data_IF_970388252977
#
_entry.id   IF_970388252977
#
_cell.length_a   1.000
_cell.length_b   1.000
_cell.length_c   1.000
_cell.angle_alpha   90.00
_cell.angle_beta   90.00
_cell.angle_gamma   90.00
#
_symmetry.space_group_name_H-M   'P 1'
#
loop_
_entity.id
_entity.type
_entity.pdbx_description
1 polymer ?
#
# COMPACT_ATOMS: atom_id res chain seq x y z
N UNK A 1 -12.81 19.72 -9.40
CA UNK A 1 -13.49 19.75 -8.00
C UNK A 1 -14.35 18.61 -8.32
N UNK A 2 -13.96 17.73 -7.99
CA UNK A 2 -15.22 16.09 -7.91
C UNK A 2 -16.26 16.44 -7.02
N UNK A 3 -17.58 15.41 -7.35
CA UNK A 3 -18.49 15.63 -6.62
C UNK A 3 -18.68 14.77 -5.47
N UNK A 4 -18.62 13.71 -5.69
CA UNK A 4 -18.43 12.53 -5.04
C UNK A 4 -17.40 11.48 -5.22
N UNK A 5 -16.55 10.81 -4.03
CA UNK A 5 -15.65 9.98 -4.15
C UNK A 5 -16.23 8.94 -2.99
N UNK A 6 -15.73 7.61 -3.37
CA UNK A 6 -16.20 6.45 -2.97
C UNK A 6 -14.23 5.95 -2.69
N UNK A 7 -13.99 5.85 -1.65
CA UNK A 7 -12.70 5.38 -1.81
C UNK A 7 -12.67 3.42 -1.84
N UNK A 8 -11.92 2.76 -2.07
CA UNK A 8 -12.05 1.24 -1.44
C UNK A 8 -11.05 0.74 -0.59
N UNK A 9 -11.44 -0.45 -0.25
CA UNK A 9 -10.23 -0.41 1.23
C UNK A 9 -9.04 -0.05 1.04
N UNK A 10 -8.28 -0.64 -0.24
CA UNK A 10 -6.32 -0.32 -0.66
C UNK A 10 -6.44 0.78 -0.71
N UNK A 11 -7.31 1.87 -1.03
CA UNK A 11 -6.67 3.22 -0.49
C UNK A 11 -6.77 4.07 0.99
N UNK A 12 -7.79 3.29 1.50
CA UNK A 12 -7.78 3.37 3.21
C UNK A 12 -6.56 2.71 4.07
N UNK A 13 -6.41 1.38 3.34
CA UNK A 13 -4.94 0.99 4.13
C UNK A 13 -3.78 1.58 3.97
N UNK A 14 -3.36 2.28 2.61
CA UNK A 14 -1.98 3.00 2.44
C UNK A 14 -2.80 4.54 2.51
N UNK A 15 -3.42 4.91 3.59
CA UNK A 15 -3.69 5.87 3.42
C UNK A 15 -3.63 7.41 2.61
N UNK A 16 -3.56 7.05 1.01
CA UNK A 16 -3.55 7.63 0.33
C UNK A 16 -4.51 8.87 -0.53
N UNK A 17 -5.92 8.25 -0.17
CA UNK A 17 -6.59 9.80 -0.52
C UNK A 17 -6.76 11.01 0.48
N UNK A 18 -6.19 10.62 1.81
CA UNK A 18 -5.70 11.84 2.85
C UNK A 18 -4.55 12.48 2.32
N UNK A 19 -3.62 12.40 1.62
CA UNK A 19 -2.28 12.62 0.94
C UNK A 19 -2.52 13.16 0.09
N UNK A 20 -3.42 12.74 -1.11
CA UNK A 20 -3.70 13.70 -2.00
C UNK A 20 -5.06 14.57 -2.03
N UNK A 21 -5.78 14.26 -1.08
CA UNK A 21 -6.34 15.88 -0.52
C UNK A 21 -5.56 16.49 0.22
N UNK A 22 -4.37 16.39 0.87
CA UNK A 22 -3.81 17.13 1.67
C UNK A 22 -2.73 17.90 0.53
N UNK A 23 -2.31 17.36 -0.48
CA UNK A 23 -1.86 17.86 -1.34
C UNK A 23 -2.69 18.46 -2.72
N UNK A 24 -3.97 19.08 -2.71
CA UNK A 24 -4.67 19.62 -3.62
C UNK A 24 -5.21 19.26 -4.78
N UNK A 25 -4.59 17.53 -4.90
CA UNK A 25 -4.39 16.54 -6.14
C UNK A 25 -6.33 16.27 -6.23
N UNK A 26 -6.61 15.88 -5.38
CA UNK A 26 -7.89 15.36 -5.07
C UNK A 26 -8.44 16.44 -4.47
N UNK A 27 -9.57 17.02 -4.82
CA UNK A 27 -10.68 17.93 -3.95
C UNK A 27 -12.31 17.71 -4.23
N UNK A 28 -12.60 17.05 -3.25
CA UNK A 28 -13.94 16.43 -3.20
C UNK A 28 -14.70 17.09 -2.51
N UNK A 29 -16.27 16.79 -2.74
CA UNK A 29 -17.49 18.03 -1.79
C UNK A 29 -17.45 16.59 -1.21
N UNK A 30 -17.55 15.17 -1.13
CA UNK A 30 -18.23 14.59 -0.49
C UNK A 30 -17.68 13.25 -0.93
N UNK A 31 -17.19 12.37 0.32
CA UNK A 31 -16.16 11.34 0.49
C UNK A 31 -17.38 10.29 1.16
N UNK A 32 -17.63 9.24 0.63
CA UNK A 32 -18.53 7.75 0.73
C UNK A 32 -18.02 7.16 1.09
N UNK A 33 -17.53 6.67 2.25
CA UNK A 33 -16.88 5.03 2.86
C UNK A 33 -18.38 4.26 2.92
N UNK A 34 -17.91 2.92 2.43
CA UNK A 34 -18.62 2.05 2.28
C UNK A 34 -18.93 1.02 4.01
N UNK A 35 -19.89 0.83 4.29
CA UNK A 35 -19.73 0.69 5.20
C UNK A 35 -19.16 -1.07 5.81
N UNK A 36 -19.35 -1.95 4.63
CA UNK A 36 -18.51 -3.12 4.46
C UNK A 36 -17.28 -2.87 4.69
N UNK A 37 -16.20 -2.07 3.83
CA UNK A 37 -14.84 -1.70 4.49
C UNK A 37 -14.78 -1.28 5.34
N UNK A 38 -15.25 -0.71 6.30
CA UNK A 38 -15.35 -0.53 7.65
C UNK A 38 -15.60 -1.57 8.39
N UNK A 39 -16.52 -2.23 8.47
CA UNK A 39 -16.81 -3.92 8.89
C UNK A 39 -15.32 -4.90 8.71
N UNK A 40 -15.04 -4.99 7.72
CA UNK A 40 -13.61 -5.30 6.88
C UNK A 40 -12.14 -4.90 8.18
N UNK A 41 -12.24 -3.87 7.99
CA UNK A 41 -11.21 -3.04 8.88
C UNK A 41 -11.56 -3.20 10.01
N UNK A 42 -12.47 -3.24 10.86
CA UNK A 42 -12.45 -3.40 12.50
C UNK A 42 -12.30 -5.00 12.38
N UNK A 43 -12.95 -5.61 11.75
CA UNK A 43 -12.53 -7.43 11.95
C UNK A 43 -10.97 -8.09 12.16
N UNK A 44 -10.23 -7.10 11.14
CA UNK A 44 -9.27 -7.07 10.86
C UNK A 44 -8.28 -6.45 12.54
N UNK A 45 -8.66 -5.52 13.02
CA UNK A 45 -8.37 -4.89 13.59
C UNK A 45 -8.77 -5.59 14.87
N UNK A 46 -9.32 -5.97 15.17
CA UNK A 46 -9.78 -6.46 16.23
C UNK A 46 -9.40 -8.43 16.53
N UNK A 47 -8.82 -8.38 15.48
CA UNK A 47 -8.00 -9.95 15.15
C UNK A 47 -6.47 -9.44 15.40
N UNK A 48 -5.99 -8.15 15.51
CA UNK A 48 -4.78 -7.75 15.81
C UNK A 48 -3.87 -7.53 14.40
N UNK A 49 -4.52 -7.49 13.41
CA UNK A 49 -3.68 -7.09 12.30
C UNK A 49 -3.58 -5.94 11.80
N UNK A 50 -2.24 -5.17 12.04
CA UNK A 50 -2.14 -3.84 11.61
C UNK A 50 -2.66 -3.09 10.55
N UNK A 51 -2.92 -3.77 9.31
CA UNK A 51 -3.57 -3.13 8.72
C UNK A 51 -5.15 -2.91 8.43
N UNK A 52 -5.75 -3.90 9.39
CA UNK A 52 -7.02 -2.96 10.05
C UNK A 52 -6.93 -1.74 10.61
N UNK A 53 -5.64 -1.58 11.53
CA UNK A 53 -5.47 -0.56 12.60
C UNK A 53 -5.53 1.09 11.42
N UNK A 54 -4.82 0.82 10.49
CA UNK A 54 -4.09 1.31 9.42
C UNK A 54 -5.32 2.05 8.70
N UNK A 55 -6.04 1.29 7.99
CA UNK A 55 -7.27 1.93 7.28
C UNK A 55 -8.11 2.55 8.29
N UNK A 56 -8.21 2.21 9.74
CA UNK A 56 -9.28 2.67 10.63
C UNK A 56 -8.89 4.68 11.26
N UNK A 57 -7.73 3.81 11.18
CA UNK A 57 -6.30 5.43 11.13
C UNK A 57 -6.74 6.87 9.76
N UNK A 58 -6.50 6.01 9.06
CA UNK A 58 -6.98 6.76 7.44
C UNK A 58 -8.28 7.21 7.59
N UNK A 59 -9.46 6.78 7.94
CA UNK A 59 -10.77 7.15 7.63
C UNK A 59 -11.38 8.30 8.94
N UNK A 60 -9.95 7.96 10.22
CA UNK A 60 -10.56 9.02 11.31
C UNK A 60 -9.62 10.23 10.75
N UNK A 61 -8.13 10.19 9.97
CA UNK A 61 -7.66 11.57 9.63
C UNK A 61 -8.75 12.14 8.66
N UNK A 62 -9.30 11.46 7.37
CA UNK A 62 -10.55 11.74 6.38
C UNK A 62 -11.48 12.44 6.59
N UNK A 63 -11.95 12.30 8.40
CA UNK A 63 -13.06 13.08 9.12
C UNK A 63 -12.29 14.24 9.45
N UNK A 64 -11.21 14.02 10.06
CA UNK A 64 -10.51 15.40 10.68
C UNK A 64 -10.10 16.64 9.91
N UNK A 65 -9.88 15.97 8.33
CA UNK A 65 -9.29 16.70 7.05
C UNK A 65 -10.66 17.52 6.57
N UNK A 66 -11.90 16.73 6.68
CA UNK A 66 -13.59 17.21 6.38
C UNK A 66 -13.65 18.57 7.00
N UNK A 67 -13.33 19.02 8.25
CA UNK A 67 -13.38 19.74 9.11
C UNK A 67 -12.83 21.02 8.57
N UNK A 68 -11.16 20.67 8.26
CA UNK A 68 -10.21 22.04 7.70
C UNK A 68 -10.53 21.83 6.16
N UNK A 69 -10.80 21.49 5.45
CA UNK A 69 -10.74 21.66 3.86
C UNK A 69 -12.28 21.65 3.79
N UNK A 70 -13.45 21.71 4.25
CA UNK A 70 -15.00 21.96 4.32
C UNK A 70 -15.77 20.72 3.32
N UNK A 71 -15.26 19.44 3.22
CA UNK A 71 -16.05 18.85 2.80
C UNK A 71 -16.76 17.67 3.36
N UNK A 72 -17.90 16.94 3.01
CA UNK A 72 -18.61 16.16 3.86
C UNK A 72 -17.98 14.49 3.60
N UNK A 73 -18.22 13.91 4.71
CA UNK A 73 -18.08 12.57 5.18
C UNK A 73 -19.14 12.16 5.37
N UNK A 74 -19.72 10.54 4.21
CA UNK A 74 -20.21 9.56 4.84
C UNK A 74 -19.86 8.63 4.95
N UNK A 75 -20.95 7.54 5.41
CA UNK A 75 -20.56 6.10 6.04
C UNK A 75 -22.16 5.85 5.20
N UNK A 76 -22.57 4.81 4.37
CA UNK A 76 -23.31 4.44 3.30
C UNK A 76 -23.36 2.44 2.74
N UNK A 77 -23.91 2.36 2.46
CA UNK A 77 -23.86 0.58 2.38
C UNK A 77 -24.29 -0.69 3.01
N UNK A 78 -24.91 -1.51 2.61
CA UNK A 78 -25.41 -2.31 3.80
C UNK A 78 -23.59 -3.53 4.23
N UNK A 79 -24.07 -3.83 5.52
CA UNK A 79 -23.22 -4.34 6.76
C UNK A 79 -23.45 -5.65 6.24
N UNK A 80 -22.47 -6.57 5.35
CA UNK A 80 -22.40 -8.17 5.27
C UNK A 80 -22.18 -8.61 6.60
N UNK A 81 -23.55 -9.93 6.81
CA UNK A 81 -22.94 -10.68 8.07
C UNK A 81 -21.68 -11.02 8.14
N UNK A 82 -21.22 -11.18 9.62
CA UNK A 82 -19.89 -10.91 9.76
C UNK A 82 -19.47 -12.58 9.32
N UNK A 83 -20.62 -13.40 9.44
CA UNK A 83 -20.14 -14.93 8.53
C UNK A 83 -20.24 -15.08 7.18
N UNK A 84 -20.73 -14.42 6.29
CA UNK A 84 -20.55 -13.39 5.35
C UNK A 84 -19.35 -12.94 4.63
N UNK A 85 -18.75 -11.87 5.71
CA UNK A 85 -17.36 -10.91 5.46
C UNK A 85 -16.15 -11.67 5.60
N UNK A 86 -16.45 -13.03 6.62
CA UNK A 86 -15.27 -14.18 6.83
C UNK A 86 -15.29 -15.09 5.20
N UNK A 87 -16.09 -15.31 4.93
CA UNK A 87 -16.65 -16.04 3.10
C UNK A 87 -16.47 -15.30 2.04
N UNK A 88 -16.25 -14.09 2.05
CA UNK A 88 -16.11 -13.15 1.06
C UNK A 88 -14.77 -13.13 0.43
N UNK A 89 -14.66 -13.79 -0.32
CA UNK A 89 -13.30 -13.26 -1.31
C UNK A 89 -13.00 -11.94 -1.79
N UNK A 90 -11.90 -11.52 -1.71
CA UNK A 90 -11.27 -10.40 -1.35
C UNK A 90 -12.46 -9.21 -2.86
N UNK A 91 -12.84 -10.10 -3.72
CA UNK A 91 -13.94 -9.60 -4.99
C UNK A 91 -15.17 -9.10 -4.35
N UNK A 92 -15.77 -9.58 -3.31
CA UNK A 92 -16.75 -9.55 -3.09
C UNK A 92 -17.59 -8.07 -2.44
N UNK A 93 -16.26 -7.63 -1.52
CA UNK A 93 -16.48 -6.27 -0.98
C UNK A 93 -15.78 -5.15 -1.94
N UNK A 94 -15.29 -5.35 -3.11
CA UNK A 94 -15.13 -4.51 -3.82
C UNK A 94 -15.71 -4.78 -5.12
N UNK A 95 -17.00 -5.68 -5.03
CA UNK A 95 -18.59 -5.67 -5.86
C UNK A 95 -19.27 -4.37 -5.29
N UNK A 96 -19.35 -4.40 -4.00
CA UNK A 96 -20.10 -3.81 -2.96
C UNK A 96 -20.11 -1.63 -3.39
N UNK A 97 -18.45 -2.01 -3.21
CA UNK A 97 -17.78 -0.45 -3.11
C UNK A 97 -18.41 0.63 -4.55
N UNK A 98 -17.79 -0.61 -5.85
CA UNK A 98 -18.39 -0.55 -7.15
C UNK A 98 -19.38 -0.14 -7.30
N UNK A 99 -21.10 -0.96 -6.75
CA UNK A 99 -22.36 -1.18 -6.76
C UNK A 99 -22.22 0.15 -6.44
N UNK A 100 -22.06 0.83 -5.10
CA UNK A 100 -22.65 2.33 -4.58
C UNK A 100 -22.03 2.94 -5.51
N UNK A 101 -20.97 2.93 -5.70
CA UNK A 101 -20.19 4.20 -6.24
C UNK A 101 -20.75 4.33 -8.12
N UNK A 102 -21.28 3.41 -8.43
CA UNK A 102 -22.14 3.65 -10.09
C UNK A 102 -23.84 3.74 -9.17
N UNK A 103 -24.71 3.44 -8.40
CA UNK A 103 -25.37 3.90 -8.13
C UNK A 103 -25.95 5.46 -7.30
N UNK A 104 -24.80 6.08 -7.09
CA UNK A 104 -24.60 7.15 -6.44
C UNK A 104 -23.74 8.33 -7.29
N UNK A 105 -23.79 7.59 -8.48
CA UNK A 105 -22.52 8.23 -9.60
C UNK A 105 -21.57 9.11 -9.17
N UNK A 106 -20.81 8.21 -8.27
CA UNK A 106 -19.49 8.93 -7.47
C UNK A 106 -18.20 8.15 -8.20
N UNK A 107 -17.21 8.95 -8.25
CA UNK A 107 -15.94 8.24 -8.42
C UNK A 107 -15.43 7.24 -7.78
N UNK A 108 -14.96 6.48 -8.60
CA UNK A 108 -13.97 4.94 -7.28
C UNK A 108 -12.92 5.82 -7.21
N UNK A 109 -11.95 5.54 -6.31
CA UNK A 109 -10.94 5.64 -5.78
C UNK A 109 -10.20 4.77 -5.54
N UNK A 110 -8.92 4.31 -5.95
CA UNK A 110 -8.44 2.54 -5.79
C UNK A 110 -7.15 2.61 -6.05
N UNK A 111 -6.65 1.44 -5.56
CA UNK A 111 -4.76 1.34 -5.69
C UNK A 111 -4.89 0.10 -6.41
N UNK A 112 -5.78 -0.40 -6.57
CA UNK A 112 -6.30 -1.98 -6.60
C UNK A 112 -6.64 -1.78 -8.36
N UNK A 113 -5.55 -2.20 -9.41
CA UNK A 113 -5.35 -2.32 -10.87
C UNK A 113 -6.57 -2.85 -11.61
N UNK A 114 -7.30 -4.29 -10.85
CA UNK A 114 -7.90 -5.04 -10.65
C UNK A 114 -9.53 -4.48 -10.84
N UNK A 115 -9.30 -3.85 -9.42
CA UNK A 115 -10.77 -2.74 -8.97
C UNK A 115 -11.05 -1.67 -10.28
N UNK A 116 -10.21 -1.09 -10.44
CA UNK A 116 -10.09 -0.10 -11.81
C UNK A 116 -10.47 -0.59 -12.86
N UNK A 117 -9.73 -1.31 -13.46
CA UNK A 117 -10.40 -2.48 -15.02
C UNK A 117 -11.56 -2.67 -14.77
N UNK A 118 -12.06 -2.99 -13.92
CA UNK A 118 -13.57 -3.66 -13.30
C UNK A 118 -14.08 -2.51 -13.05
N UNK A 119 -14.22 -1.14 -12.74
CA UNK A 119 -15.22 -0.29 -12.25
C UNK A 119 -15.26 0.49 -13.84
N UNK A 120 -14.22 0.71 -14.41
CA UNK A 120 -14.31 1.24 -15.92
C UNK A 120 -15.11 0.76 -16.75
N UNK A 121 -15.13 -1.11 -17.25
CA UNK A 121 -15.47 -1.75 -17.80
C UNK A 121 -16.89 -1.98 -16.95
N UNK A 122 -17.81 -1.50 -16.25
CA UNK A 122 -18.99 -0.98 -15.30
C UNK A 122 -19.78 0.49 -16.19
N UNK A 123 -18.41 1.44 -16.48
CA UNK A 123 -19.01 2.79 -16.39
C UNK A 123 -18.92 3.43 -15.56
N UNK A 124 -18.38 3.22 -14.78
CA UNK A 124 -18.09 4.01 -13.14
C UNK A 124 -16.70 4.87 -13.45
N UNK A 125 -16.93 5.79 -12.88
CA UNK A 125 -15.32 6.79 -13.05
C UNK A 125 -14.21 6.26 -12.46
N UNK A 126 -13.42 6.68 -12.67
CA UNK A 126 -12.47 5.67 -11.55
C UNK A 126 -10.79 6.88 -11.54
N UNK A 127 -10.54 6.72 -10.28
CA UNK A 127 -9.14 7.44 -10.08
C UNK A 127 -8.38 6.40 -9.88
N UNK A 128 -7.09 5.52 -10.43
CA UNK A 128 -6.43 5.21 -9.87
C UNK A 128 -5.51 5.53 -9.09
N UNK A 129 -5.22 6.01 -7.84
CA UNK A 129 -4.12 5.76 -7.45
C UNK A 129 -2.93 5.28 -7.28
N UNK A 130 -1.66 5.34 -8.39
CA UNK A 130 -0.84 4.74 -8.13
C UNK A 130 0.38 5.11 -7.25
N UNK A 131 0.40 4.15 -6.02
CA UNK A 131 1.44 4.35 -5.16
C UNK A 131 2.57 5.07 -6.48
N UNK A 132 3.45 6.04 -5.68
CA UNK A 132 4.33 6.47 -5.86
C UNK A 132 5.42 5.32 -5.84
N UNK A 133 5.72 4.59 -7.41
CA UNK A 133 6.56 3.75 -7.23
C UNK A 133 7.88 4.45 -7.14
N UNK A 134 8.89 4.70 -5.70
CA UNK A 134 10.30 5.00 -5.59
C UNK A 134 10.42 4.46 -6.84
N UNK A 135 10.44 5.08 -8.43
CA UNK A 135 11.55 5.21 -9.38
C UNK A 135 12.47 6.17 -8.90
N UNK A 136 13.25 5.69 -8.60
CA UNK A 136 14.55 6.25 -8.06
C UNK A 136 14.57 6.09 -6.56
N UNK A 137 14.50 5.27 -5.55
CA UNK A 137 15.82 5.26 -5.10
C UNK A 137 15.93 4.31 -5.04
N UNK A 138 17.62 3.80 -5.01
CA UNK A 138 18.87 2.59 -5.33
C UNK A 138 18.12 2.27 -3.83
N UNK A 139 17.79 0.95 -3.64
CA UNK A 139 17.33 -0.18 -2.40
C UNK A 139 18.31 -0.30 -1.61
N UNK A 140 18.60 -0.19 -0.06
CA UNK A 140 19.49 -0.08 1.06
C UNK A 140 20.99 -1.17 0.19
N UNK A 141 20.16 -1.72 -0.19
CA UNK A 141 20.91 -3.05 -1.06
C UNK A 141 22.25 -2.87 -2.00
N UNK A 142 21.75 -1.63 -2.65
CA UNK A 142 22.69 -1.36 -3.76
C UNK A 142 23.69 -0.69 -3.63
N UNK A 143 23.75 0.05 -2.22
CA UNK A 143 24.24 1.40 -1.70
C UNK A 143 25.45 0.32 -1.17
N UNK A 144 25.69 -1.17 -0.95
CA UNK A 144 26.97 -1.93 -0.96
C UNK A 144 27.45 -2.63 -2.18
N UNK A 145 27.33 -2.43 -3.27
CA UNK A 145 27.44 -2.63 -4.70
C UNK A 145 28.75 -1.61 -4.78
N UNK A 146 29.90 -1.89 -5.20
CA UNK A 146 30.79 -1.40 -6.59
C UNK A 146 31.08 -2.14 -7.50
N UNK A 147 31.82 -1.20 -8.25
CA UNK A 147 32.48 -1.63 -9.68
C UNK A 147 32.90 -3.26 -9.10
N UNK A 148 33.63 -3.49 -8.24
CA UNK A 148 34.34 -4.87 -7.86
C UNK A 148 33.22 -6.07 -7.02
N UNK A 149 32.78 -5.13 -6.13
CA UNK A 149 31.57 -6.21 -5.46
C UNK A 149 31.04 -7.27 -5.96
N UNK A 150 31.77 -8.16 -5.44
CA UNK A 150 30.52 -9.69 -6.19
C UNK A 150 29.48 -10.19 -5.49
N UNK A 151 29.51 -9.64 -4.15
CA UNK A 151 28.01 -10.42 -3.32
C UNK A 151 28.28 -9.63 -1.68
N UNK A 152 27.76 -9.74 -1.62
CA UNK A 152 27.03 -9.12 -0.15
C UNK A 152 26.93 -9.74 1.24
N UNK A 153 26.78 -9.86 2.05
CA UNK A 153 27.00 -10.84 2.92
C UNK A 153 26.38 -10.28 4.46
N UNK A 154 25.30 -10.34 4.90
CA UNK A 154 24.44 -8.92 5.76
C UNK A 154 24.15 -10.53 6.88
N UNK A 155 24.31 -10.14 7.55
CA UNK A 155 23.99 -10.98 9.01
C UNK A 155 23.56 -10.49 10.34
N UNK A 156 23.06 -10.93 11.28
CA UNK A 156 22.73 -10.30 12.32
C UNK A 156 23.93 -10.28 13.52
N UNK A 157 23.89 -9.26 14.40
CA UNK A 157 25.29 -8.99 15.75
C UNK A 157 26.62 -9.28 14.77
N UNK A 158 26.36 -8.91 12.99
CA UNK A 158 27.78 -9.47 12.54
C UNK A 158 27.99 -7.64 11.36
N UNK A 159 29.30 -7.12 11.52
CA UNK A 159 29.29 -6.24 9.97
C UNK A 159 29.13 -6.43 9.18
N UNK A 160 28.16 -5.84 8.48
CA UNK A 160 28.32 -5.99 6.74
C UNK A 160 29.56 -6.39 5.85
N UNK A 161 29.61 -7.47 5.49
CA UNK A 161 30.90 -7.65 4.29
C UNK A 161 30.27 -7.64 3.05
N UNK A 162 31.36 -7.41 2.04
CA UNK A 162 31.39 -7.56 1.05
C UNK A 162 32.28 -8.98 0.44
N UNK A 163 32.01 -9.27 -0.62
CA UNK A 163 33.30 -10.43 -1.51
C UNK A 163 33.75 -9.56 -2.87
N UNK A 164 34.85 -8.73 -2.54
CA UNK A 164 35.19 -8.03 -3.69
C UNK A 164 36.54 -8.58 -4.43
N UNK A 165 36.24 -8.82 -5.78
CA UNK A 165 37.46 -9.05 -6.87
C UNK A 165 36.51 -9.95 -8.21
N UNK A 166 37.50 -10.99 -8.82
CA UNK A 166 37.30 -11.66 -9.55
C UNK A 166 37.02 -13.44 -8.64
N UNK A 167 36.21 -14.13 -9.83
CA UNK A 167 36.33 -15.49 -9.72
C UNK A 167 37.63 -16.36 -8.92
N UNK A 168 38.10 -16.61 -8.08
CA UNK A 168 39.45 -17.26 -7.86
C UNK A 168 40.22 -16.36 -7.62
N UNK A 169 40.00 -15.19 -7.28
CA UNK A 169 41.17 -14.26 -6.64
C UNK A 169 39.83 -12.63 -6.18
N UNK A 170 39.48 -13.22 -4.33
CA UNK A 170 38.67 -12.04 -4.16
C UNK A 170 39.10 -12.08 -2.17
N UNK A 171 38.75 -11.06 -1.59
CA UNK A 171 38.74 -10.66 -0.64
C UNK A 171 37.69 -10.33 0.32
N UNK A 172 37.80 -10.72 1.48
CA UNK A 172 36.21 -10.11 2.39
C UNK A 172 36.48 -8.72 2.50
N UNK A 173 35.79 -7.92 2.49
CA UNK A 173 35.72 -6.40 2.71
C UNK A 173 34.74 -5.84 3.92
N UNK A 174 35.18 -5.42 4.82
CA UNK A 174 33.91 -4.96 6.05
C UNK A 174 33.47 -3.36 5.33
N UNK A 175 32.19 -3.68 5.08
CA UNK A 175 31.53 -2.34 4.55
C UNK A 175 31.29 -0.91 5.67
N UNK A 176 30.45 -1.71 6.83
CA UNK A 176 30.66 -0.88 8.27
C UNK A 176 31.48 -1.63 9.53
N UNK A 177 31.73 -0.22 10.12
CA UNK A 177 32.03 -0.77 11.60
C UNK A 177 30.75 -1.28 12.61
N UNK A 178 29.88 -0.89 12.56
CA UNK A 178 28.81 -1.22 13.17
C UNK A 178 28.06 -2.51 12.94
N UNK A 179 27.91 -3.49 13.75
CA UNK A 179 27.17 -4.55 13.55
C UNK A 179 25.32 -4.41 13.09
N UNK A 180 24.89 -5.16 12.11
CA UNK A 180 23.40 -4.86 11.47
C UNK A 180 22.62 -5.58 12.88
N UNK A 181 21.39 -4.88 12.91
CA UNK A 181 20.43 -5.87 14.13
C UNK A 181 19.68 -6.40 13.70
N UNK A 182 18.72 -6.98 14.28
CA UNK A 182 17.28 -7.85 13.29
C UNK A 182 16.84 -6.99 12.41
N UNK A 183 16.81 -5.81 13.04
CA UNK A 183 15.35 -4.73 12.30
C UNK A 183 16.43 -4.75 10.64
N UNK A 184 17.43 -4.00 11.23
CA UNK A 184 18.51 -3.84 9.71
C UNK A 184 18.36 -5.24 8.97
N UNK A 185 18.27 -6.02 9.10
CA UNK A 185 18.40 -7.16 8.24
C UNK A 185 16.81 -7.00 7.60
N UNK A 186 16.22 -7.18 8.78
CA UNK A 186 14.69 -7.29 8.10
C UNK A 186 14.05 -6.51 7.29
N UNK A 187 14.61 -5.22 7.28
CA UNK A 187 14.27 -3.59 6.52
C UNK A 187 14.47 -4.07 5.06
N UNK A 188 16.44 -4.88 5.43
CA UNK A 188 16.92 -5.10 3.71
C UNK A 188 15.60 -6.13 3.14
N UNK A 189 15.76 -7.04 4.02
CA UNK A 189 15.24 -8.27 2.78
C UNK A 189 13.07 -7.65 2.72
N UNK A 190 12.63 -6.87 3.53
CA UNK A 190 11.75 -6.46 3.17
C UNK A 190 11.60 -5.86 1.95
N UNK A 191 12.30 -4.83 1.88
CA UNK A 191 12.56 -3.60 0.34
C UNK A 191 13.72 -4.80 -0.56
N UNK A 192 13.77 -5.61 -0.42
CA UNK A 192 14.11 -6.56 -2.05
C UNK A 192 13.03 -7.24 -2.21
N UNK A 193 12.07 -7.29 -1.21
CA UNK A 193 10.96 -8.17 -1.57
C UNK A 193 9.79 -7.06 -2.24
N UNK A 194 9.72 -6.14 -2.02
CA UNK A 194 8.81 -4.74 -2.33
C UNK A 194 9.42 -4.55 -3.60
N UNK A 195 10.93 -4.73 -4.01
CA UNK A 195 11.19 -4.18 -5.01
C UNK A 195 11.37 -5.14 -6.20
N UNK A 196 11.46 -6.40 -5.66
CA UNK A 196 10.89 -7.44 -6.60
C UNK A 196 9.44 -7.81 -7.08
N UNK A 197 8.44 -7.18 -6.36
CA UNK A 197 6.90 -7.06 -6.54
C UNK A 197 7.05 -5.97 -7.86
N UNK A 198 7.59 -4.89 -7.84
CA UNK A 198 7.44 -3.68 -8.79
C UNK A 198 8.54 -4.20 -10.11
N UNK A 199 10.02 -4.72 -10.01
CA UNK A 199 10.62 -4.75 -11.38
C UNK A 199 9.87 -5.73 -12.01
N UNK A 200 9.94 -5.22 -13.05
CA UNK A 200 9.33 -6.32 -14.66
C UNK A 200 10.60 -6.99 -14.31
N UNK A 201 11.74 -7.22 -14.14
CA UNK A 201 12.98 -8.51 -14.30
C UNK A 201 12.80 -9.05 -13.17
N UNK A 202 12.20 -8.97 -12.00
CA UNK A 202 12.38 -9.61 -10.72
C UNK A 202 11.36 -10.60 -10.55
N UNK A 203 11.58 -11.53 -9.51
CA UNK A 203 10.34 -13.01 -9.31
C UNK A 203 10.98 -13.46 -8.20
N UNK A 204 10.38 -13.91 -7.42
CA UNK A 204 10.32 -15.06 -6.49
C UNK A 204 10.81 -16.21 -6.75
N UNK A 205 11.83 -16.90 -6.47
CA UNK A 205 12.15 -18.58 -6.79
C UNK A 205 11.59 -19.34 -5.44
N UNK A 206 11.13 -19.96 -5.63
CA UNK A 206 10.65 -21.51 -3.89
C UNK A 206 11.57 -23.21 -4.41
#
# INVERSE_FOLDING_TARGET
>A
MIERVVPDTSVLIEGLLSKQIENEEILPKEIIVHEASLSELEAQANTGREIGFLGLEEVKKLVELSKKKKFQIRFLGETPDNDTIARAQKGGIDSLIRNLAFSINATLVTADKVQALTAEAKGINVILIQLEQQLSHSIVLEDYFDDRTMSVHLKENCKPKAKKGMPGNWEYVELSEMPLSKEDVKNIAKEIVEECAIRNDGFIEV
#
